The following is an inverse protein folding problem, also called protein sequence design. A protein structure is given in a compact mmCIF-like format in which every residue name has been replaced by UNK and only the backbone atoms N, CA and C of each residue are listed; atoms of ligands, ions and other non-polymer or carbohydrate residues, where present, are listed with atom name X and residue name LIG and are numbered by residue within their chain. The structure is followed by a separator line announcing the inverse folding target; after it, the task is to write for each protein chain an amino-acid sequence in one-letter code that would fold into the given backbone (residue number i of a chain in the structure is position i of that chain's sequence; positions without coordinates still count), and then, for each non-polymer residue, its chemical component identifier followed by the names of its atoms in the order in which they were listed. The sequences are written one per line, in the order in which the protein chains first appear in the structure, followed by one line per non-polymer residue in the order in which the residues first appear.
data_IF_519819296649
#
_entry.id   IF_519819296649
#
_cell.length_a   1.000
_cell.length_b   1.000
_cell.length_c   1.000
_cell.angle_alpha   90.00
_cell.angle_beta   90.00
_cell.angle_gamma   90.00
#
_symmetry.space_group_name_H-M   'P 1'
#
loop_
_entity.id
_entity.type
_entity.pdbx_description
1 polymer ?
#
# COMPACT_ATOMS: atom_id res chain seq x y z
N UNK A 1 -19.11 -21.27 9.07
CA UNK A 1 -18.20 -19.85 9.63
C UNK A 1 -17.80 -18.65 8.84
N UNK A 2 -18.74 -17.77 9.74
CA UNK A 2 -19.16 -16.41 8.72
C UNK A 2 -18.21 -15.47 8.72
N UNK A 3 -17.76 -15.11 7.28
CA UNK A 3 -16.97 -14.40 6.78
C UNK A 3 -16.93 -12.94 7.31
N UNK A 4 -16.19 -12.47 8.39
CA UNK A 4 -15.27 -11.31 8.69
C UNK A 4 -14.86 -10.68 7.62
N UNK A 5 -15.43 -10.75 5.91
CA UNK A 5 -14.62 -9.75 5.38
C UNK A 5 -15.98 -8.97 4.47
N UNK A 6 -16.72 -8.33 5.21
CA UNK A 6 -17.31 -7.37 5.25
C UNK A 6 -17.30 -6.26 5.69
N UNK A 7 -16.79 -5.13 5.52
CA UNK A 7 -17.04 -3.53 6.05
C UNK A 7 -15.46 -3.45 7.33
N UNK A 8 -14.16 -3.53 6.93
CA UNK A 8 -13.39 -2.68 7.55
C UNK A 8 -12.84 -1.96 6.50
N UNK A 9 -12.61 -0.58 6.86
CA UNK A 9 -12.18 0.55 5.66
C UNK A 9 -11.19 0.31 5.61
N UNK A 10 -10.10 1.40 4.59
CA UNK A 10 -8.97 0.61 4.53
C UNK A 10 -7.66 0.98 5.52
N UNK A 11 -8.32 2.28 6.93
CA UNK A 11 -7.33 2.24 7.72
C UNK A 11 -7.62 0.56 8.83
N UNK A 12 -8.65 -0.03 8.73
CA UNK A 12 -8.57 -0.74 9.50
C UNK A 12 -7.19 -2.40 8.54
N UNK A 13 -7.69 -2.47 7.48
CA UNK A 13 -7.02 -2.86 6.72
C UNK A 13 -5.25 -2.84 6.56
N UNK A 14 -5.40 -1.42 6.60
CA UNK A 14 -3.63 -0.90 7.08
C UNK A 14 -3.28 -1.68 8.61
N UNK A 15 -4.08 -1.36 9.60
CA UNK A 15 -3.55 -1.44 10.65
C UNK A 15 -3.44 -3.35 11.02
N UNK A 16 -4.11 -4.07 10.17
CA UNK A 16 -4.31 -5.61 10.04
C UNK A 16 -3.10 -5.84 9.30
N UNK A 17 -2.59 -5.63 7.99
CA UNK A 17 -1.67 -5.68 7.34
C UNK A 17 -0.35 -5.43 8.02
N UNK A 18 -0.17 -4.13 9.06
CA UNK A 18 1.20 -4.16 9.64
C UNK A 18 0.89 -5.18 11.29
N UNK A 19 -0.17 -5.45 11.78
CA UNK A 19 0.08 -6.55 12.94
C UNK A 19 0.57 -7.68 11.82
N UNK A 20 -0.09 -8.14 10.62
CA UNK A 20 0.61 -9.68 10.29
C UNK A 20 2.13 -9.50 9.60
N UNK A 21 2.90 -8.03 9.23
CA UNK A 21 3.72 -7.52 9.02
C UNK A 21 4.83 -8.18 10.16
N UNK A 22 4.16 -7.74 11.73
CA UNK A 22 5.22 -7.40 12.67
C UNK A 22 5.38 -9.04 12.98
N UNK A 23 3.89 -9.99 12.59
CA UNK A 23 3.99 -11.59 13.42
C UNK A 23 4.94 -12.19 12.15
N UNK A 24 5.48 -11.63 10.90
CA UNK A 24 6.44 -11.71 10.42
C UNK A 24 5.29 -12.66 8.77
N UNK A 25 4.46 -12.41 8.27
CA UNK A 25 3.63 -13.01 7.64
C UNK A 25 3.70 -11.57 6.49
N UNK A 26 4.87 -10.99 6.09
CA UNK A 26 4.60 -10.26 4.90
C UNK A 26 4.02 -10.51 3.39
N UNK A 27 4.09 -11.47 3.03
CA UNK A 27 2.45 -12.04 2.45
C UNK A 27 0.91 -11.97 2.29
N UNK A 28 1.10 -12.54 3.54
CA UNK A 28 -0.46 -12.50 4.03
C UNK A 28 -0.80 -11.04 4.03
N UNK A 29 0.27 -10.18 4.74
CA UNK A 29 -0.29 -8.53 4.93
C UNK A 29 -0.26 -8.12 3.39
N UNK A 30 0.53 -8.37 2.33
CA UNK A 30 0.03 -8.29 1.36
C UNK A 30 -1.09 -8.10 0.21
N UNK A 31 -1.25 -9.41 0.63
CA UNK A 31 -2.46 -10.13 0.22
C UNK A 31 -3.67 -9.37 0.76
N UNK A 32 -3.87 -8.84 1.70
CA UNK A 32 -4.98 -8.38 2.43
C UNK A 32 -4.98 -6.75 2.12
N UNK A 33 -4.03 -6.60 2.37
CA UNK A 33 -3.98 -5.13 1.70
C UNK A 33 -4.35 -4.68 0.26
N UNK A 34 -3.95 -5.66 -0.63
CA UNK A 34 -4.39 -5.79 -2.41
C UNK A 34 -6.00 -5.89 -2.12
N UNK A 35 -6.64 -6.52 -1.67
CA UNK A 35 -8.17 -7.06 -1.52
C UNK A 35 -9.13 -5.60 -0.78
N UNK A 36 -8.45 -5.35 0.24
CA UNK A 36 -9.06 -4.30 0.58
C UNK A 36 -8.93 -2.81 -0.48
N UNK A 37 -7.94 -2.60 -1.00
CA UNK A 37 -7.45 -1.64 -2.13
C UNK A 37 -8.72 -1.75 -3.29
N UNK A 38 -8.35 -3.13 -3.97
CA UNK A 38 -9.21 -3.66 -4.82
C UNK A 38 -10.82 -3.65 -4.51
N UNK A 39 -11.37 -3.22 -3.52
CA UNK A 39 -12.51 -3.38 -2.76
C UNK A 39 -13.48 -2.06 -2.75
N UNK A 40 -12.03 -1.09 -2.80
CA UNK A 40 -12.23 0.59 -1.98
C UNK A 40 -12.57 1.49 -3.33
N UNK A 41 -13.26 2.45 -3.03
CA UNK A 41 -13.61 3.50 -3.83
C UNK A 41 -12.35 4.23 -4.08
N UNK A 42 -12.35 4.70 -4.68
CA UNK A 42 -10.97 6.38 -5.06
C UNK A 42 -10.96 7.32 -3.89
N UNK A 43 -12.25 7.71 -3.37
CA UNK A 43 -12.77 8.43 -2.39
C UNK A 43 -12.82 7.83 -0.88
N UNK A 44 -11.65 6.81 -0.51
CA UNK A 44 -12.17 5.86 0.53
C UNK A 44 -11.10 6.51 1.73
N UNK A 45 -11.70 7.15 2.59
CA UNK A 45 -10.74 7.34 3.84
C UNK A 45 -9.57 6.39 4.52
N UNK A 46 -8.75 6.76 3.77
CA UNK A 46 -7.13 6.26 4.61
C UNK A 46 -6.71 5.31 3.16
N UNK A 47 -7.03 6.16 2.02
CA UNK A 47 -6.41 4.74 0.57
C UNK A 47 -4.71 5.44 0.72
N UNK A 48 -4.68 6.94 1.00
CA UNK A 48 -3.13 7.35 0.30
C UNK A 48 -2.48 6.52 1.26
N UNK A 49 -2.66 6.19 2.49
CA UNK A 49 -2.04 5.35 3.81
C UNK A 49 -2.02 4.05 3.24
N UNK A 50 -3.07 3.54 2.83
CA UNK A 50 -3.56 2.03 2.12
C UNK A 50 -2.36 1.86 1.08
N UNK A 51 -2.10 2.76 -0.05
CA UNK A 51 -0.96 2.78 -0.91
C UNK A 51 -0.04 3.10 -0.69
N UNK A 52 0.70 3.70 0.69
CA UNK A 52 1.93 3.62 0.86
C UNK A 52 2.22 2.78 2.23
N UNK A 53 1.58 1.62 2.31
CA UNK A 53 2.14 0.50 3.19
C UNK A 53 1.93 -0.48 1.91
N UNK A 54 0.65 -0.80 1.05
CA UNK A 54 1.08 -1.26 0.20
C UNK A 54 2.44 -1.36 -1.11
N UNK A 55 3.06 -0.08 -1.15
CA UNK A 55 4.45 0.19 -1.58
C UNK A 55 5.61 -0.11 -0.87
N UNK A 56 5.47 -0.23 0.43
CA UNK A 56 6.09 -0.43 1.66
C UNK A 56 6.49 -2.02 1.20
N UNK A 57 4.72 -3.07 1.53
CA UNK A 57 5.28 -4.42 1.40
C UNK A 57 5.25 -4.92 -0.01
N UNK A 58 5.06 -4.09 -0.85
CA UNK A 58 5.57 -4.49 -2.39
C UNK A 58 7.04 -4.74 -2.44
N UNK A 59 7.48 -3.48 -1.86
CA UNK A 59 9.01 -3.22 -2.64
C UNK A 59 9.60 -4.40 -1.60
N UNK A 60 9.56 -4.73 -0.34
CA UNK A 60 10.03 -6.20 0.64
C UNK A 60 9.69 -7.27 -0.16
N UNK A 61 8.45 -7.17 -1.09
CA UNK A 61 8.24 -8.81 -1.64
C UNK A 61 9.14 -8.44 -2.97
N UNK A 62 10.45 -7.25 -3.54
CA UNK A 62 10.59 -7.51 -4.63
C UNK A 62 9.88 -7.28 -5.86
N UNK A 63 8.59 -6.49 -5.85
CA UNK A 63 7.54 -6.28 -6.74
C UNK A 63 7.83 -4.56 -6.67
N UNK A 64 9.13 -4.51 -7.36
CA UNK A 64 8.95 -2.55 -7.47
C UNK A 64 8.35 -2.33 -8.27
N UNK A 65 7.74 -3.02 -9.47
CA UNK A 65 6.65 -2.07 -10.22
C UNK A 65 5.30 -1.87 -9.31
N UNK A 66 4.78 -2.82 -8.80
CA UNK A 66 3.31 -2.52 -7.86
C UNK A 66 3.96 -0.80 -6.64
N UNK A 67 5.16 -1.45 -6.02
CA UNK A 67 5.66 -0.48 -5.37
C UNK A 67 5.86 1.34 -5.50
N UNK A 68 6.34 0.91 -7.40
CA UNK A 68 6.32 3.07 -7.96
C UNK A 68 4.81 3.11 -7.83
N UNK A 69 4.00 1.83 -8.84
CA UNK A 69 2.47 2.25 -9.67
C UNK A 69 1.98 3.13 -8.16
N UNK A 70 1.82 2.26 -6.73
CA UNK A 70 1.48 2.90 -5.79
C UNK A 70 1.90 4.63 -5.45
N UNK A 71 3.05 4.63 -5.50
CA UNK A 71 3.67 6.03 -4.65
C UNK A 71 2.96 6.74 -5.92
N UNK A 72 3.50 6.47 -7.26
CA UNK A 72 2.78 7.27 -8.58
C UNK A 72 1.33 7.96 -8.31
N UNK A 73 0.57 7.22 -7.77
CA UNK A 73 -0.62 7.24 -7.06
C UNK A 73 -1.18 8.11 -6.31
N UNK A 74 -0.19 7.66 -5.22
CA UNK A 74 -0.26 8.92 -3.50
C UNK A 74 -0.03 10.10 -4.22
N UNK A 75 1.44 10.08 -5.62
CA UNK A 75 1.66 11.43 -5.93
C UNK A 75 0.61 12.00 -6.62
N UNK A 76 0.33 12.04 -7.59
CA UNK A 76 -1.08 12.27 -8.43
C UNK A 76 -2.72 12.99 -7.33
N UNK A 77 -2.67 11.90 -6.43
CA UNK A 77 -4.15 12.20 -6.12
C UNK A 77 -3.90 12.50 -4.40
N UNK A 78 -2.91 12.57 -4.13
CA UNK A 78 -2.73 12.92 -2.33
C UNK A 78 -1.38 13.55 -2.40
N UNK A 79 -0.78 14.06 -2.91
CA UNK A 79 0.57 15.08 -3.68
C UNK A 79 0.67 15.81 -2.00
N UNK A 80 0.17 15.77 -0.85
CA UNK A 80 0.50 16.40 0.67
C UNK A 80 0.78 15.46 1.28
N UNK A 81 0.28 14.36 1.06
CA UNK A 81 0.63 12.74 1.83
C UNK A 81 2.33 12.18 1.68
N UNK A 82 2.49 12.26 2.90
CA UNK A 82 4.18 12.29 2.71
C UNK A 82 5.25 12.45 1.99
N UNK A 83 4.69 13.47 1.07
CA UNK A 83 5.22 14.15 -0.17
C UNK A 83 6.62 13.69 -0.24
N UNK A 84 7.73 14.06 0.69
CA UNK A 84 8.98 14.19 0.62
C UNK A 84 9.39 12.23 0.78
N UNK A 85 8.65 11.67 1.47
CA UNK A 85 9.15 10.63 1.48
C UNK A 85 8.73 9.83 0.39
N UNK A 86 7.45 9.95 -0.43
CA UNK A 86 7.01 8.93 -1.13
C UNK A 86 7.84 9.75 -2.99
N UNK A 87 8.49 11.06 -2.71
CA UNK A 87 9.45 11.24 -3.72
C UNK A 87 10.45 10.64 -3.78
N UNK A 88 10.93 10.56 -2.74
CA UNK A 88 12.48 10.43 -2.57
C UNK A 88 12.52 8.41 -3.01
N UNK A 89 11.29 7.86 -2.80
CA UNK A 89 11.21 6.60 -2.66
C UNK A 89 11.07 6.06 -4.41
N UNK A 90 9.61 6.74 -5.04
CA UNK A 90 9.33 7.03 -6.37
C UNK A 90 11.13 7.34 -7.15
N UNK A 91 11.63 8.11 -6.65
CA UNK A 91 13.21 8.77 -7.67
C UNK A 91 13.69 7.35 -6.69
N UNK A 92 14.01 6.36 -5.77
CA UNK A 92 14.91 5.25 -5.96
C UNK A 92 14.12 4.38 -6.52
N UNK A 93 12.79 4.33 -7.03
CA UNK A 93 12.32 3.05 -7.80
C UNK A 93 12.72 2.98 -8.93
N UNK A 94 12.70 4.27 -9.77
CA UNK A 94 12.95 4.66 -11.17
C UNK A 94 14.03 4.41 -10.96
N UNK A 95 15.32 4.71 -10.41
CA UNK A 95 16.88 4.16 -10.41
C UNK A 95 16.76 2.62 -10.99
N UNK A 96 16.55 2.04 -10.13
CA UNK A 96 15.89 0.68 -10.00
C UNK A 96 16.10 0.21 -11.03
N UNK A 97 14.56 0.31 -11.46
CA UNK A 97 13.95 -0.10 -12.70
C UNK A 97 14.39 0.40 -14.06
N UNK A 98 15.97 1.42 -13.87
CA UNK A 98 16.14 1.81 -15.44
C UNK A 98 15.15 2.55 -16.08
N UNK A 99 14.79 3.49 -15.06
CA UNK A 99 13.57 4.58 -16.15
C UNK A 99 14.06 5.95 -15.31
#
# INVERSE_FOLDING_TARGET
MALLSGVLGLEAAVARAQALREGGDAEAALRQLRLALMESNDDAAGLAEALFELSDLAARAGQRRVALRALEEISEFHPDHRAGEVAARVKALRRVLGR
#
